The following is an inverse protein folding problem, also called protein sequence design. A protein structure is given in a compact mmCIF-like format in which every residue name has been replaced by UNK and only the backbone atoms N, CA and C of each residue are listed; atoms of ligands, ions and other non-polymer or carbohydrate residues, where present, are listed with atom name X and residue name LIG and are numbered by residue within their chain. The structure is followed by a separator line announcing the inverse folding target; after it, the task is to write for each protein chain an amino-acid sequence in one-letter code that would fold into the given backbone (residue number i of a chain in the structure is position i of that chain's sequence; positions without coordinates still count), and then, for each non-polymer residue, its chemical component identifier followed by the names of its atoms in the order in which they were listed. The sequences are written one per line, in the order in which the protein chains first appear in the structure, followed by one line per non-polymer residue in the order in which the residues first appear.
data_IF_885415839472
#
_entry.id   IF_885415839472
#
_cell.length_a   1.000
_cell.length_b   1.000
_cell.length_c   1.000
_cell.angle_alpha   90.00
_cell.angle_beta   90.00
_cell.angle_gamma   90.00
#
_symmetry.space_group_name_H-M   'P 1'
#
loop_
_entity.id
_entity.type
_entity.pdbx_description
1 polymer ?
#
# COMPACT_ATOMS: atom_id res chain seq x y z
N UNK A 1 -1.47 15.32 -6.80
CA UNK A 1 -1.88 14.36 -6.13
C UNK A 1 -2.58 15.22 -5.05
N UNK A 2 -3.86 14.85 -4.77
CA UNK A 2 -4.56 15.75 -3.84
C UNK A 2 -4.09 15.43 -2.64
N UNK A 3 -3.37 14.75 -1.94
CA UNK A 3 -2.56 14.50 -0.91
C UNK A 3 -1.40 14.63 -1.09
N UNK A 4 -0.29 14.82 -1.81
CA UNK A 4 1.00 14.95 -1.69
C UNK A 4 1.24 16.59 -1.22
N UNK A 5 2.34 16.47 -0.24
CA UNK A 5 2.85 17.39 1.03
C UNK A 5 1.48 18.49 1.22
N UNK A 6 0.16 17.98 1.51
CA UNK A 6 -1.25 19.09 1.64
C UNK A 6 -1.38 18.28 2.85
N UNK A 7 -1.47 18.46 4.17
CA UNK A 7 -1.94 17.62 5.37
C UNK A 7 -3.73 17.87 4.96
N UNK A 8 -4.35 18.96 5.22
CA UNK A 8 -5.84 18.60 4.80
C UNK A 8 -6.19 17.87 3.93
N UNK A 9 -5.33 17.66 3.06
CA UNK A 9 -5.52 16.82 1.56
C UNK A 9 -5.58 15.33 2.25
N UNK A 10 -4.77 15.10 2.89
CA UNK A 10 -4.25 13.42 3.27
C UNK A 10 -5.16 13.33 4.43
N UNK A 11 -5.85 14.56 5.38
CA UNK A 11 -6.75 14.13 6.32
C UNK A 11 -8.06 13.60 6.01
N UNK A 12 -8.35 14.53 4.76
CA UNK A 12 -9.74 14.12 3.88
C UNK A 12 -9.92 12.94 3.08
N UNK A 13 -8.39 12.83 2.75
CA UNK A 13 -8.10 11.27 2.18
C UNK A 13 -8.56 10.06 3.13
N UNK A 14 -8.04 10.27 4.02
CA UNK A 14 -8.08 9.57 5.46
C UNK A 14 -9.40 8.96 5.88
N UNK A 15 -10.34 10.45 5.72
CA UNK A 15 -11.82 10.18 6.43
C UNK A 15 -12.69 9.65 5.49
N UNK A 16 -12.23 9.32 4.14
CA UNK A 16 -12.98 9.65 3.27
C UNK A 16 -12.59 7.65 2.67
N UNK A 17 -11.67 7.09 4.00
CA UNK A 17 -11.18 5.90 3.28
C UNK A 17 -10.52 5.32 2.00
N UNK A 18 -9.73 6.57 2.05
CA UNK A 18 -9.35 5.79 0.76
C UNK A 18 -8.41 5.26 0.34
N UNK A 19 -7.63 4.72 2.02
CA UNK A 19 -6.90 3.67 2.20
C UNK A 19 -7.18 2.24 2.48
N UNK A 20 -8.27 2.47 2.97
CA UNK A 20 -9.49 0.81 2.95
C UNK A 20 -9.58 0.74 1.20
N UNK A 21 -10.06 1.71 0.45
CA UNK A 21 -10.44 1.75 -0.67
C UNK A 21 -9.28 0.75 -1.45
N UNK A 22 -7.82 1.83 -1.28
CA UNK A 22 -6.68 1.08 -2.14
C UNK A 22 -6.27 -0.28 -1.46
N UNK A 23 -6.53 -0.89 -0.19
CA UNK A 23 -6.00 -1.81 0.47
C UNK A 23 -6.96 -3.07 -0.08
N UNK A 24 -8.26 -2.76 -0.42
CA UNK A 24 -9.52 -3.57 -1.24
C UNK A 24 -9.13 -4.35 -2.38
N UNK A 25 -8.33 -2.89 -3.16
CA UNK A 25 -8.20 -3.17 -4.50
C UNK A 25 -6.93 -4.15 -4.79
N UNK A 26 -5.69 -3.99 -3.54
CA UNK A 26 -4.55 -4.53 -3.54
C UNK A 26 -4.93 -6.05 -3.11
N UNK A 27 -5.60 -6.62 -2.21
CA UNK A 27 -6.52 -7.55 -1.68
C UNK A 27 -7.08 -8.57 -2.74
N UNK A 28 -8.02 -7.77 -3.29
CA UNK A 28 -8.47 -8.43 -4.81
C UNK A 28 -7.55 -9.40 -5.26
N UNK A 29 -6.23 -8.74 -5.32
CA UNK A 29 -5.33 -9.77 -6.37
C UNK A 29 -5.21 -11.43 -6.01
N UNK A 30 -5.68 -11.11 -4.40
CA UNK A 30 -4.90 -12.54 -3.92
C UNK A 30 -6.15 -13.12 -3.50
N UNK A 31 -7.16 -12.90 -3.35
CA UNK A 31 -8.77 -13.82 -3.14
C UNK A 31 -8.50 -14.22 -4.80
N UNK A 32 -8.47 -13.73 -5.59
CA UNK A 32 -7.71 -14.72 -6.66
C UNK A 32 -7.01 -15.65 -6.96
N UNK A 33 -6.04 -15.42 -6.30
CA UNK A 33 -4.95 -16.70 -6.29
C UNK A 33 -5.04 -18.09 -5.76
N UNK A 34 -6.24 -18.18 -4.88
CA UNK A 34 -6.48 -19.23 -3.76
C UNK A 34 -5.78 -19.37 -3.10
N UNK A 35 -5.96 -18.80 -1.83
CA UNK A 35 -4.43 -18.78 -0.33
C UNK A 35 -4.05 -20.05 -0.31
N UNK A 36 -3.65 -20.98 -0.47
CA UNK A 36 -3.49 -22.44 -0.36
C UNK A 36 -1.78 -22.22 -0.47
N UNK A 37 -0.98 -21.99 0.70
CA UNK A 37 0.46 -22.57 -0.11
C UNK A 37 1.30 -23.49 0.06
N UNK A 38 0.40 -24.67 0.14
CA UNK A 38 0.54 -26.51 -0.34
C UNK A 38 0.17 -26.25 -1.99
N UNK A 39 -0.46 -25.50 -2.85
CA UNK A 39 -0.84 -25.59 -4.28
C UNK A 39 1.03 -25.62 -4.90
N UNK A 40 1.24 -26.25 -5.85
CA UNK A 40 2.44 -26.53 -6.25
C UNK A 40 2.36 -25.30 -7.80
N UNK A 41 0.60 -24.94 -8.03
CA UNK A 41 0.39 -24.06 -8.99
C UNK A 41 0.61 -22.65 -8.52
N UNK A 42 0.86 -22.51 -7.19
CA UNK A 42 0.52 -21.05 -6.28
C UNK A 42 0.88 -19.80 -7.20
N UNK A 43 2.35 -20.23 -7.31
CA UNK A 43 3.19 -19.01 -7.98
C UNK A 43 2.68 -18.53 -9.34
N UNK A 44 2.33 -19.91 -10.34
CA UNK A 44 1.92 -19.66 -11.33
C UNK A 44 0.12 -18.73 -11.67
N UNK A 45 -0.70 -19.18 -10.32
CA UNK A 45 -1.57 -18.70 -10.13
C UNK A 45 -1.93 -16.96 -9.73
N UNK A 46 -0.93 -16.95 -8.72
CA UNK A 46 -0.66 -15.65 -7.99
C UNK A 46 -0.28 -14.59 -9.32
N UNK A 47 0.91 -15.54 -10.08
CA UNK A 47 1.24 -14.55 -11.36
C UNK A 47 0.27 -13.85 -12.57
N UNK A 48 -0.92 -15.07 -12.82
CA UNK A 48 -2.05 -14.79 -13.38
C UNK A 48 -3.10 -13.82 -12.92
N UNK A 49 -3.19 -13.76 -11.93
CA UNK A 49 -3.88 -12.94 -10.71
C UNK A 49 -3.14 -11.20 -10.93
N UNK A 50 -2.15 -11.38 -11.00
CA UNK A 50 -1.17 -9.70 -10.40
C UNK A 50 -1.35 -9.50 -12.33
N UNK A 51 -1.23 -10.88 -13.14
CA UNK A 51 -1.53 -9.57 -14.57
C UNK A 51 -2.83 -9.14 -14.99
N UNK A 52 -3.91 -9.71 -14.38
CA UNK A 52 -5.10 -9.01 -14.56
C UNK A 52 -5.65 -7.65 -14.11
N UNK A 53 -4.43 -7.38 -12.93
CA UNK A 53 -4.41 -5.65 -12.56
C UNK A 53 -2.84 -4.91 -13.01
N UNK A 54 -2.61 -4.14 -13.93
CA UNK A 54 -1.83 -3.93 -14.33
C UNK A 54 -0.57 -3.49 -13.70
N UNK A 55 0.75 -3.72 -13.47
CA UNK A 55 1.62 -3.18 -12.38
C UNK A 55 1.97 -1.91 -12.24
N UNK A 56 1.30 -1.30 -13.28
CA UNK A 56 1.57 0.02 -12.56
C UNK A 56 0.38 0.97 -12.49
N UNK A 57 -0.60 0.01 -12.36
CA UNK A 57 -1.87 0.74 -11.23
C UNK A 57 -1.40 0.38 -10.15
N UNK A 58 -1.16 -1.09 -9.70
CA UNK A 58 -0.60 -1.60 -8.47
C UNK A 58 0.53 -0.50 -7.95
N UNK A 59 1.18 0.02 -8.37
CA UNK A 59 2.17 0.89 -7.93
C UNK A 59 1.69 2.08 -7.77
N UNK A 60 0.92 2.75 -8.46
CA UNK A 60 0.44 3.75 -8.00
C UNK A 60 -0.41 3.74 -6.82
N UNK A 61 -1.42 2.30 -6.47
CA UNK A 61 -1.88 2.12 -5.25
C UNK A 61 -1.01 2.34 -3.76
N UNK A 62 -0.09 1.83 -4.27
CA UNK A 62 1.49 1.99 -3.01
C UNK A 62 1.40 3.57 -3.36
N UNK A 63 1.81 3.88 -4.09
CA UNK A 63 2.04 5.49 -3.85
C UNK A 63 0.86 6.75 -3.14
N UNK A 64 -0.23 6.13 -3.53
CA UNK A 64 -1.40 6.56 -2.90
C UNK A 64 -1.32 6.28 -1.43
N UNK A 65 -1.13 5.00 -1.03
CA UNK A 65 -1.02 5.13 0.51
C UNK A 65 0.25 6.05 1.10
N UNK A 66 1.69 5.77 0.32
CA UNK A 66 2.57 6.25 0.84
C UNK A 66 2.22 7.79 1.15
N UNK A 67 1.28 8.60 0.12
CA UNK A 67 1.01 9.96 -0.28
C UNK A 67 0.47 10.25 0.75
N UNK A 68 -0.39 9.92 1.33
CA UNK A 68 -1.75 9.86 2.45
C UNK A 68 -0.93 10.01 3.91
N UNK A 69 0.23 9.26 4.03
CA UNK A 69 0.77 9.12 5.68
C UNK A 69 1.91 10.16 5.59
N UNK A 70 2.61 10.24 4.62
CA UNK A 70 4.30 11.19 4.28
C UNK A 70 4.06 11.96 5.44
N UNK A 71 4.95 11.71 6.37
CA UNK A 71 5.29 13.26 7.42
C UNK A 71 4.44 13.59 8.04
N UNK A 72 3.07 12.57 8.35
CA UNK A 72 1.81 12.72 9.11
C UNK A 72 2.02 12.13 10.05
N UNK A 73 1.74 12.35 11.27
CA UNK A 73 1.75 11.63 12.10
C UNK A 73 0.42 10.28 12.19
N UNK A 74 -0.70 11.78 12.42
CA UNK A 74 -1.90 11.10 12.50
C UNK A 74 -2.55 10.73 11.67
N UNK A 75 -2.26 10.31 10.28
CA UNK A 75 -2.80 9.52 9.24
C UNK A 75 -1.81 8.19 9.11
N UNK A 76 -0.64 8.12 9.73
CA UNK A 76 0.39 7.05 9.49
C UNK A 76 -0.19 6.44 10.63
N UNK A 77 -0.71 6.93 12.17
CA UNK A 77 -1.85 6.06 12.77
C UNK A 77 -2.76 5.38 12.75
N UNK A 78 -3.69 6.36 12.06
CA UNK A 78 -4.40 5.81 11.24
C UNK A 78 -4.61 4.46 9.91
N UNK A 79 -3.73 4.86 9.56
CA UNK A 79 -3.51 3.85 8.57
C UNK A 79 -2.68 2.92 8.91
N UNK A 80 -1.75 2.75 10.05
CA UNK A 80 -1.27 2.13 10.19
C UNK A 80 -2.79 1.11 11.21
N UNK A 81 -3.22 1.19 12.23
CA UNK A 81 -4.12 0.80 12.74
C UNK A 81 -5.58 -0.02 12.09
N UNK A 82 -5.56 0.45 10.36
CA UNK A 82 -6.80 -0.29 9.87
C UNK A 82 -5.50 -1.42 8.99
N UNK A 83 -4.17 -1.69 9.37
CA UNK A 83 -3.77 -2.85 9.26
C UNK A 83 -3.11 -2.51 7.10
N UNK A 84 -2.80 -1.09 6.71
CA UNK A 84 -2.11 -0.54 5.44
C UNK A 84 -0.86 -1.15 5.56
N UNK A 85 -0.07 -1.35 6.08
CA UNK A 85 1.15 -1.91 6.26
C UNK A 85 0.84 -3.56 5.73
N UNK A 86 0.39 -4.29 6.31
CA UNK A 86 0.23 -5.98 6.05
C UNK A 86 0.03 -5.85 4.54
N UNK A 87 -0.91 -5.06 4.10
CA UNK A 87 -1.32 -5.28 2.36
C UNK A 87 -0.08 -4.37 1.74
N UNK A 88 0.39 -3.64 2.43
CA UNK A 88 1.96 -3.25 1.19
C UNK A 88 3.12 -4.42 2.07
N UNK A 89 3.39 -5.15 2.81
CA UNK A 89 4.26 -6.26 2.96
C UNK A 89 4.12 -7.54 1.96
N UNK A 90 3.00 -7.97 1.79
CA UNK A 90 2.03 -8.98 0.62
C UNK A 90 2.93 -8.18 -0.50
N UNK A 91 2.85 -7.14 -1.15
CA UNK A 91 3.50 -6.33 -2.15
C UNK A 91 5.20 -6.30 -2.34
N UNK A 92 5.73 -6.60 -1.33
CA UNK A 92 7.11 -7.19 -1.44
C UNK A 92 7.97 -8.48 -2.34
N UNK A 93 6.73 -9.31 -2.67
CA UNK A 93 6.95 -10.52 -3.30
C UNK A 93 5.73 -10.24 -4.28
N UNK A 94 5.56 -8.92 -4.59
CA UNK A 94 5.10 -8.90 -6.29
C UNK A 94 6.21 -9.32 -6.97
N UNK A 95 5.23 -9.42 -8.83
CA UNK A 95 6.27 -10.10 -9.85
C UNK A 95 7.00 -9.04 -10.24
N UNK A 96 6.53 -7.58 -10.24
CA UNK A 96 6.89 -6.80 -10.79
C UNK A 96 8.27 -6.09 -10.03
N UNK A 97 9.30 -5.76 -10.42
CA UNK A 97 9.95 -4.90 -9.56
C UNK A 97 9.56 -3.82 -9.06
N UNK A 98 8.94 -2.84 -10.01
CA UNK A 98 8.56 -1.83 -9.84
C UNK A 98 7.51 -1.79 -8.40
N UNK A 99 6.19 -2.35 -8.66
CA UNK A 99 5.73 -2.39 -7.15
C UNK A 99 6.26 -2.88 -5.88
N UNK A 100 7.26 -3.75 -6.15
CA UNK A 100 8.40 -4.61 -4.98
C UNK A 100 8.98 -2.85 -4.36
N UNK A 101 9.70 -1.90 -5.30
CA UNK A 101 10.43 -1.02 -5.01
C UNK A 101 9.32 0.13 -4.45
N UNK A 102 8.13 0.04 -4.97
CA UNK A 102 6.86 0.94 -4.68
C UNK A 102 6.44 0.91 -3.44
N UNK A 103 5.99 -0.71 -2.61
CA UNK A 103 6.39 -1.25 -1.66
C UNK A 103 6.69 -1.07 -0.26
N UNK A 104 8.40 -1.43 -0.90
CA UNK A 104 8.99 -0.27 0.08
C UNK A 104 9.29 0.80 0.36
N UNK A 105 9.19 1.88 -0.60
CA UNK A 105 9.12 3.01 -0.34
C UNK A 105 7.50 3.21 0.35
N UNK A 106 6.83 3.00 0.29
CA UNK A 106 5.45 3.06 1.25
C UNK A 106 5.78 3.04 2.81
N UNK A 107 6.16 1.40 2.96
CA UNK A 107 6.73 0.88 3.90
C UNK A 107 7.69 1.73 4.47
N UNK A 108 8.48 2.39 4.22
CA UNK A 108 9.48 3.64 4.32
C UNK A 108 8.86 4.26 5.59
N UNK A 109 8.09 5.35 4.65
CA UNK A 109 6.93 6.14 5.09
C UNK A 109 6.35 6.38 6.22
N UNK A 110 5.67 4.67 6.24
CA UNK A 110 5.07 4.32 7.73
C UNK A 110 6.14 3.85 8.89
N UNK A 111 7.36 4.03 8.75
CA UNK A 111 7.92 4.18 9.89
C UNK A 111 9.16 5.58 10.15
N UNK A 112 8.99 6.07 9.10
CA UNK A 112 9.50 7.41 9.17
C UNK A 112 8.78 8.75 9.99
N UNK A 113 9.48 8.78 11.26
CA UNK A 113 8.81 9.94 12.41
C UNK A 113 9.23 11.45 12.17
N UNK A 114 9.14 12.29 11.32
CA UNK A 114 9.26 13.42 11.71
C UNK A 114 10.15 13.54 12.86
N UNK A 115 11.49 14.23 12.78
CA UNK A 115 12.20 14.40 14.01
C UNK A 115 11.95 15.28 14.61
N UNK A 116 11.43 15.02 16.30
CA UNK A 116 10.84 15.61 17.32
C UNK A 116 11.61 17.17 17.40
N UNK A 117 11.67 18.48 17.09
CA UNK A 117 11.65 19.07 16.81
C UNK A 117 11.37 19.70 18.61
N UNK A 118 12.10 19.52 19.20
CA UNK A 118 12.66 19.98 20.34
C UNK A 118 13.46 21.27 20.55
N UNK A 119 13.15 22.13 20.02
CA UNK A 119 13.21 23.53 19.93
C UNK A 119 12.64 25.05 21.05
#
# INVERSE_FOLDING_TARGET
ATCRSYPQGQTECMRKNLHGTCCALLSSIEFVAGAEYQDPDFEAKKQAAEQRVPPKFRLWLCFCLSQMVKNNVNPQNEAFAAGVHQTLFRRLSDHSPEVRAAATYALGCFISMPPSSNS
#
